data_IF_613185496216
#
_entry.id   IF_613185496216
#
_cell.length_a   1.000
_cell.length_b   1.000
_cell.length_c   1.000
_cell.angle_alpha   90.00
_cell.angle_beta   90.00
_cell.angle_gamma   90.00
#
_symmetry.space_group_name_H-M   'P 1'
#
loop_
_entity.id
_entity.type
_entity.pdbx_description
1 polymer ?
#
# COMPACT_ATOMS: atom_id res chain seq x y z
N UNK A 1 5.28 26.50 -1.31
CA UNK A 1 5.14 25.26 -1.61
C UNK A 1 3.80 24.77 -2.28
N UNK A 2 3.23 24.41 -3.02
CA UNK A 2 2.25 23.76 -3.49
C UNK A 2 1.73 22.57 -2.81
N UNK A 3 0.59 22.05 -1.71
CA UNK A 3 0.46 21.26 -0.90
C UNK A 3 0.30 20.10 -1.78
N UNK A 4 0.71 18.90 -1.64
CA UNK A 4 0.51 17.32 -2.34
C UNK A 4 -1.03 16.90 -2.55
N UNK A 5 -0.96 16.91 -3.73
CA UNK A 5 -2.18 15.80 -3.86
C UNK A 5 -2.89 15.06 -3.20
N UNK A 6 -3.83 14.60 -2.37
CA UNK A 6 -4.49 13.69 -2.13
C UNK A 6 -5.80 12.77 -2.41
N UNK A 7 -5.96 11.80 -1.72
CA UNK A 7 -7.63 11.28 -2.40
C UNK A 7 -7.70 10.79 -1.22
N UNK A 8 -8.92 11.40 -0.02
CA UNK A 8 -9.22 11.20 1.26
C UNK A 8 -10.57 10.30 1.00
N UNK A 9 -10.43 9.62 2.51
CA UNK A 9 -11.62 8.61 2.45
C UNK A 9 -12.46 9.42 3.31
N UNK A 10 -12.90 10.31 2.88
CA UNK A 10 -14.40 10.81 3.50
C UNK A 10 -15.40 10.06 4.89
N UNK A 11 -15.55 9.25 4.62
CA UNK A 11 -16.50 8.41 4.86
C UNK A 11 -16.33 6.62 5.02
N UNK A 12 -16.28 5.72 6.05
CA UNK A 12 -16.36 4.41 5.77
C UNK A 12 -15.54 3.86 6.70
N UNK A 13 -15.27 2.73 7.03
CA UNK A 13 -14.71 1.71 7.94
C UNK A 13 -13.20 2.14 7.26
N UNK A 14 -12.00 1.94 8.29
CA UNK A 14 -10.62 1.69 7.56
C UNK A 14 -10.32 1.28 6.91
N UNK A 15 -9.72 1.72 5.74
CA UNK A 15 -9.17 0.28 4.56
C UNK A 15 -8.42 -0.73 5.18
N UNK A 16 -8.96 -1.55 4.53
CA UNK A 16 -8.01 -3.00 4.77
C UNK A 16 -6.75 -3.02 3.93
N UNK A 17 -5.77 -2.98 4.04
CA UNK A 17 -4.46 -3.24 3.52
C UNK A 17 -4.37 -4.73 3.59
N UNK A 18 -3.55 -5.15 2.60
CA UNK A 18 -3.04 -6.68 2.34
C UNK A 18 -1.69 -5.87 1.66
N UNK A 19 -0.61 -6.91 2.31
CA UNK A 19 0.93 -6.74 2.00
C UNK A 19 0.70 -7.62 0.59
N UNK A 20 1.55 -6.97 -0.42
CA UNK A 20 1.85 -7.53 -1.63
C UNK A 20 3.23 -8.04 -1.79
N UNK A 21 3.16 -9.44 -2.32
CA UNK A 21 4.34 -10.09 -2.24
C UNK A 21 4.74 -9.89 -3.91
N UNK A 22 4.04 -9.70 -5.28
CA UNK A 22 4.29 -9.62 -6.53
C UNK A 22 6.08 -9.08 -6.87
N UNK A 23 6.73 -9.86 -7.31
CA UNK A 23 8.27 -9.58 -7.83
C UNK A 23 8.45 -8.15 -8.20
N UNK A 24 7.48 -8.01 -8.90
CA UNK A 24 7.44 -6.72 -9.93
C UNK A 24 7.51 -5.00 -8.97
N UNK A 25 6.85 -5.25 -7.77
CA UNK A 25 6.69 -4.43 -6.85
C UNK A 25 8.13 -4.04 -6.07
N UNK A 26 8.76 -4.90 -6.05
CA UNK A 26 9.94 -4.78 -5.45
C UNK A 26 11.24 -3.79 -5.89
N UNK A 27 10.64 -3.88 -7.52
CA UNK A 27 11.29 -3.04 -8.35
C UNK A 27 10.73 -1.18 -8.22
N UNK A 28 9.37 -0.95 -7.43
CA UNK A 28 8.83 0.02 -6.65
C UNK A 28 9.64 0.62 -5.52
N UNK A 29 9.97 -0.49 -4.60
CA UNK A 29 10.93 -0.04 -3.22
C UNK A 29 11.55 -0.10 -3.15
N UNK A 30 12.38 0.03 -4.19
CA UNK A 30 13.85 0.70 -4.01
C UNK A 30 14.42 2.16 -3.88
N UNK A 31 14.92 2.05 -2.26
CA UNK A 31 15.39 3.89 -1.74
C UNK A 31 15.86 3.32 -0.27
N UNK A 32 16.57 4.19 -0.08
CA UNK A 32 17.05 4.34 1.04
C UNK A 32 16.48 4.26 3.03
N UNK A 33 15.01 4.22 2.43
CA UNK A 33 14.46 3.59 3.63
C UNK A 33 13.73 2.21 3.00
N UNK A 34 13.55 1.47 4.16
CA UNK A 34 13.26 -0.05 3.82
C UNK A 34 11.44 0.28 3.47
N UNK A 35 10.79 -0.15 2.78
CA UNK A 35 9.50 0.01 2.26
C UNK A 35 8.36 -1.22 1.81
N UNK A 36 8.15 -1.01 1.92
CA UNK A 36 6.61 -2.31 1.25
C UNK A 36 5.53 -1.50 0.64
N UNK A 37 5.00 -2.37 -0.70
CA UNK A 37 3.55 -2.05 -1.30
C UNK A 37 2.68 -2.60 -0.58
N UNK A 38 1.46 -1.79 0.13
CA UNK A 38 0.47 -2.24 0.55
C UNK A 38 -0.64 -1.92 -0.53
N UNK A 39 -1.89 -2.95 -0.79
CA UNK A 39 -3.06 -3.36 -1.48
C UNK A 39 -3.89 -2.54 -1.00
N UNK A 40 -4.92 -2.11 -1.07
CA UNK A 40 -6.03 -1.73 -0.59
C UNK A 40 -7.79 -1.88 -1.42
N UNK A 41 -8.88 -1.91 -1.23
CA UNK A 41 -9.92 -1.50 -1.83
C UNK A 41 -10.43 -0.53 -1.24
N UNK A 42 -11.04 0.31 -2.00
CA UNK A 42 -12.06 1.24 -1.38
C UNK A 42 -13.50 1.39 -2.43
N UNK A 43 -14.76 1.73 -1.75
CA UNK A 43 -15.58 2.06 -2.45
C UNK A 43 -15.41 3.49 -3.13
N UNK A 44 -16.10 3.69 -4.50
CA UNK A 44 -16.04 5.33 -4.36
C UNK A 44 -16.82 5.70 -5.92
N UNK A 45 -17.88 6.71 -5.53
CA UNK A 45 -18.83 7.12 -6.47
C UNK A 45 -18.25 7.34 -7.87
N UNK A 46 -17.27 7.55 -8.15
CA UNK A 46 -16.40 7.79 -9.04
C UNK A 46 -14.52 7.63 -9.24
N UNK A 47 -14.50 6.54 -9.76
CA UNK A 47 -13.19 5.50 -9.78
C UNK A 47 -12.64 6.42 -11.01
N UNK A 48 -13.11 6.76 -12.62
CA UNK A 48 -12.87 7.07 -13.43
C UNK A 48 -11.74 8.53 -13.04
N UNK A 49 -12.55 9.33 -12.46
CA UNK A 49 -12.23 10.90 -12.31
C UNK A 49 -11.04 10.70 -11.04
N UNK A 50 -11.03 9.55 -9.95
CA UNK A 50 -9.91 9.13 -9.48
C UNK A 50 -8.49 8.81 -9.91
N UNK A 51 -8.53 8.19 -10.45
CA UNK A 51 -7.77 7.10 -11.56
C UNK A 51 -7.05 8.89 -12.45
N UNK A 52 -7.93 9.72 -13.06
CA UNK A 52 -7.01 10.59 -14.04
C UNK A 52 -6.84 11.60 -12.77
N UNK A 53 -6.82 11.93 -11.61
CA UNK A 53 -6.10 12.76 -10.84
C UNK A 53 -4.92 12.25 -10.83
N UNK A 54 -4.69 11.00 -10.25
CA UNK A 54 -3.55 10.49 -9.83
C UNK A 54 -2.45 10.64 -11.01
N UNK A 55 -3.04 10.19 -12.30
CA UNK A 55 -2.21 10.78 -13.33
C UNK A 55 -1.86 11.81 -13.82
N UNK A 56 -2.57 12.61 -13.53
CA UNK A 56 -2.08 14.13 -13.97
C UNK A 56 -1.39 14.54 -12.94
N UNK A 57 -1.13 14.07 -11.43
CA UNK A 57 -0.31 14.12 -10.59
C UNK A 57 1.22 13.58 -11.03
N UNK A 58 1.30 12.69 -11.20
CA UNK A 58 2.28 11.89 -11.81
C UNK A 58 2.96 11.95 -13.05
N UNK A 59 2.19 12.89 -13.90
CA UNK A 59 2.50 13.29 -15.52
C UNK A 59 3.34 14.71 -15.37
N UNK A 60 2.66 15.64 -13.52
CA UNK A 60 3.25 16.66 -13.64
C UNK A 60 4.46 16.43 -12.50
N UNK A 61 4.75 15.20 -12.11
CA UNK A 61 6.43 14.52 -11.70
C UNK A 61 5.66 14.81 -9.83
N UNK A 62 4.27 15.00 -9.86
CA UNK A 62 4.02 15.42 -8.18
C UNK A 62 3.39 13.75 -7.52
N UNK A 63 3.97 13.84 -6.35
CA UNK A 63 3.61 12.88 -5.21
C UNK A 63 2.26 12.76 -4.96
N UNK A 64 1.07 11.77 -4.64
CA UNK A 64 -0.22 12.13 -4.34
C UNK A 64 -0.59 10.82 -3.54
N UNK A 65 -1.09 11.16 -2.42
CA UNK A 65 -1.44 10.28 -1.58
C UNK A 65 -2.72 10.26 -1.03
N UNK A 66 -3.14 8.19 -0.78
CA UNK A 66 -4.39 7.86 -0.04
C UNK A 66 -4.60 8.62 1.62
N UNK A 67 -5.10 9.59 2.22
CA UNK A 67 -5.79 10.30 3.29
C UNK A 67 -6.72 9.27 3.68
N UNK A 68 -6.22 8.81 4.91
CA UNK A 68 -7.28 7.80 5.89
C UNK A 68 -7.37 7.67 7.22
N UNK A 69 -8.51 7.47 7.61
CA UNK A 69 -8.59 6.96 9.41
C UNK A 69 -8.00 5.53 9.54
N UNK A 70 -7.03 5.56 10.64
CA UNK A 70 -6.63 4.10 11.24
C UNK A 70 -7.62 3.35 12.15
N UNK A 71 -7.07 2.47 12.73
CA UNK A 71 -8.16 1.77 13.19
C UNK A 71 -7.94 2.35 14.80
N UNK A 72 -7.06 3.20 15.08
CA UNK A 72 -7.12 4.07 16.31
C UNK A 72 -7.74 5.34 16.50
N UNK A 73 -8.22 5.67 14.97
CA UNK A 73 -8.84 6.69 14.90
C UNK A 73 -7.51 7.96 14.43
N UNK A 74 -6.57 7.93 14.33
CA UNK A 74 -5.80 9.29 13.55
C UNK A 74 -5.80 8.91 12.30
N UNK A 75 -5.90 10.27 11.95
CA UNK A 75 -5.45 10.49 10.59
C UNK A 75 -4.18 10.44 9.65
N UNK A 76 -4.02 9.09 8.77
CA UNK A 76 -2.71 8.73 8.28
C UNK A 76 -2.65 9.17 7.01
N UNK A 77 -1.60 9.29 6.22
CA UNK A 77 -1.23 9.34 4.69
C UNK A 77 -0.16 8.23 4.36
N UNK A 78 -0.28 7.87 3.42
CA UNK A 78 0.35 7.03 2.36
C UNK A 78 0.44 7.49 1.16
N UNK A 79 1.98 7.38 0.56
CA UNK A 79 1.92 7.53 -1.17
C UNK A 79 1.33 6.46 -2.08
N UNK A 80 0.51 7.15 -2.84
CA UNK A 80 0.05 6.36 -3.73
C UNK A 80 0.91 5.45 -4.66
N UNK A 81 1.05 4.18 -5.23
CA UNK A 81 2.31 4.01 -6.18
C UNK A 81 1.57 3.58 -7.17
N UNK A 82 0.35 3.23 -7.66
CA UNK A 82 -0.59 2.77 -8.19
C UNK A 82 -1.77 2.60 -8.43
N UNK A 83 -2.75 3.07 -8.74
CA UNK A 83 -4.29 2.80 -9.18
C UNK A 83 -5.08 2.06 -10.07
N UNK A 84 -5.97 1.51 -9.98
CA UNK A 84 -7.05 1.12 -10.70
C UNK A 84 -8.29 1.59 -10.08
N UNK A 85 -9.46 0.97 -11.24
CA UNK A 85 -10.84 1.08 -10.94
C UNK A 85 -11.45 0.02 -11.48
N UNK A 86 -12.32 -0.21 -10.96
CA UNK A 86 -13.24 -1.59 -11.50
C UNK A 86 -14.69 -1.12 -11.74
N UNK A 87 -15.57 -1.25 -12.07
CA UNK A 87 -17.70 -1.56 -12.46
C UNK A 87 -17.58 -2.56 -11.68
N UNK A 88 -18.77 -2.06 -10.29
CA UNK A 88 -19.36 -2.94 -9.55
C UNK A 88 -20.79 -3.43 -9.68
N UNK A 89 -21.55 -3.75 -8.67
CA UNK A 89 -23.23 -3.81 -9.15
C UNK A 89 -23.32 -2.17 -8.38
N UNK A 90 -22.39 -2.07 -7.15
CA UNK A 90 -23.16 -1.02 -6.36
C UNK A 90 -21.95 0.06 -6.98
N UNK A 91 -21.16 0.21 -7.43
CA UNK A 91 -21.01 1.64 -8.11
C UNK A 91 -19.15 1.33 -8.22
N UNK A 92 -18.39 2.13 -8.38
CA UNK A 92 -16.96 2.13 -8.47
C UNK A 92 -16.17 1.36 -7.40
N UNK A 93 -15.31 0.67 -7.77
CA UNK A 93 -14.25 0.37 -6.51
C UNK A 93 -12.67 0.79 -6.89
N UNK A 94 -12.16 1.09 -5.90
CA UNK A 94 -10.97 1.96 -6.17
C UNK A 94 -9.73 0.80 -5.59
N UNK A 95 -9.19 0.71 -6.73
CA UNK A 95 -8.04 -0.52 -6.02
C UNK A 95 -6.19 0.33 -6.12
N UNK A 96 -6.33 0.14 -4.90
CA UNK A 96 -4.65 1.14 -4.25
C UNK A 96 -3.91 0.45 -3.91
N UNK A 97 -2.58 0.92 -4.89
CA UNK A 97 -0.99 0.74 -4.40
C UNK A 97 -0.34 1.88 -3.61
N UNK A 98 -0.09 1.35 -2.12
CA UNK A 98 0.17 2.17 -1.79
C UNK A 98 1.58 1.99 -1.02
N UNK A 99 2.41 2.54 -0.84
CA UNK A 99 4.10 2.26 -0.05
C UNK A 99 4.10 2.80 1.23
N UNK A 100 4.00 1.86 2.13
CA UNK A 100 4.07 2.32 3.31
C UNK A 100 6.13 1.46 3.86
N UNK A 101 6.70 2.25 5.20
CA UNK A 101 7.76 2.04 5.82
C UNK A 101 7.07 1.05 6.81
N UNK A 102 8.24 0.77 7.24
CA UNK A 102 8.80 -0.34 8.61
C UNK A 102 7.49 0.28 9.58
N UNK A 103 7.78 1.38 10.10
CA UNK A 103 6.87 1.50 11.02
C UNK A 103 5.88 1.84 11.13
N UNK A 104 5.32 2.29 9.74
CA UNK A 104 3.86 2.16 9.17
C UNK A 104 3.36 0.63 9.44
N UNK A 105 4.09 -0.59 8.45
CA UNK A 105 3.42 -1.56 8.42
C UNK A 105 3.73 -2.53 10.08
N UNK A 106 4.78 -1.77 10.99
CA UNK A 106 4.37 -2.07 12.33
C UNK A 106 2.90 -2.08 13.00
N UNK A 107 2.40 -0.51 12.69
CA UNK A 107 1.20 -0.08 12.97
C UNK A 107 0.12 -0.91 12.56
N UNK A 108 0.42 -0.84 11.18
CA UNK A 108 -1.15 -1.61 10.64
C UNK A 108 -1.34 -2.62 10.23
N UNK A 109 -0.59 -3.82 10.32
CA UNK A 109 -0.19 -4.65 10.55
C UNK A 109 -0.04 -5.76 12.03
N UNK A 110 0.72 -5.28 12.63
CA UNK A 110 0.66 -5.74 14.28
C UNK A 110 2.31 -6.22 13.72
N UNK A 111 2.88 -5.70 12.99
CA UNK A 111 4.47 -6.88 13.45
C UNK A 111 5.12 -5.67 14.05
N UNK A 112 5.89 -7.03 14.64
CA UNK A 112 7.17 -6.14 15.24
C UNK A 112 8.95 -6.42 14.59
N UNK A 113 9.51 -5.68 14.07
CA UNK A 113 9.93 -5.87 12.90
C UNK A 113 11.36 -5.33 14.39
N UNK A 114 11.21 -4.98 15.31
CA UNK A 114 12.58 -5.13 16.58
C UNK A 114 13.39 -6.05 16.89
N UNK A 115 12.75 -7.28 16.82
CA UNK A 115 12.85 -8.48 17.93
C UNK A 115 13.54 -9.02 16.67
N UNK A 116 14.38 -8.68 15.71
CA UNK A 116 15.26 -9.73 14.80
C UNK A 116 16.35 -9.92 15.27
N UNK A 117 16.76 -10.14 16.47
CA UNK A 117 17.96 -10.80 17.42
C UNK A 117 18.59 -11.60 16.06
N UNK A 118 20.14 -11.52 16.01
CA UNK A 118 20.54 -12.46 15.21
C UNK A 118 20.86 -13.35 15.27
N UNK A 119 20.27 -14.34 15.65
CA UNK A 119 19.88 -15.71 15.49
C UNK A 119 19.57 -16.56 13.92
N UNK A 120 19.92 -15.84 13.03
CA UNK A 120 20.33 -16.76 11.80
C UNK A 120 21.34 -17.79 11.65
N UNK A 121 21.37 -18.87 13.01
CA UNK A 121 22.09 -20.24 12.71
C UNK A 121 20.67 -21.37 12.86
N UNK A 122 19.78 -21.52 12.83
CA UNK A 122 19.23 -22.65 12.79
C UNK A 122 18.00 -22.40 11.72
N UNK A 123 18.37 -22.50 10.93
CA UNK A 123 17.20 -22.77 9.46
C UNK A 123 17.73 -24.57 8.90
N UNK A 124 17.34 -25.16 9.99
CA UNK A 124 16.90 -26.55 10.02
C UNK A 124 16.33 -27.11 8.71
N UNK A 125 17.71 -27.54 7.67
CA UNK A 125 17.31 -28.21 6.49
C UNK A 125 15.86 -29.44 6.09
N UNK A 126 15.29 -28.59 6.01
CA UNK A 126 13.86 -29.55 5.59
C UNK A 126 13.02 -28.42 5.04
N UNK A 127 13.53 -27.70 3.80
CA UNK A 127 13.15 -27.32 2.61
C UNK A 127 12.50 -28.59 1.72
N UNK A 128 11.64 -29.24 1.40
CA UNK A 128 11.70 -29.76 -0.02
C UNK A 128 10.97 -29.24 -0.38
N UNK A 129 12.42 -28.42 -1.78
CA UNK A 129 11.94 -28.05 -2.75
C UNK A 129 11.93 -28.85 -3.66
N UNK A 130 11.02 -30.18 -3.96
CA UNK A 130 10.16 -30.90 -4.69
C UNK A 130 9.44 -30.04 -6.00
N UNK A 131 10.53 -29.47 -6.76
CA UNK A 131 10.66 -29.41 -7.87
C UNK A 131 10.87 -30.31 -8.86
N UNK A 132 10.19 -31.48 -9.13
CA UNK A 132 10.29 -32.43 -10.17
C UNK A 132 10.60 -31.43 -11.36
N UNK A 133 11.05 -31.41 -11.83
CA UNK A 133 11.46 -31.73 -13.54
C UNK A 133 10.88 -32.95 -14.08
#
# INVERSE_FOLDING_TARGET
>A
MPEPEKITIIEGPPPTFELVGDTWLFGLTEGPIPSRVAFCRVRTANGPALVERCYRAWRQRQSIFLEFRSQDGLTQEAPIVAVRWLEAPEGHVLMLWIRLQEDEIEIEFGFDFGDIDDDVDELDDNLDFGLSL
#
